data_IF_139553175003
#
_entry.id   IF_139553175003
#
_cell.length_a   1.000
_cell.length_b   1.000
_cell.length_c   1.000
_cell.angle_alpha   90.00
_cell.angle_beta   90.00
_cell.angle_gamma   90.00
#
_symmetry.space_group_name_H-M   'P 1'
#
loop_
_entity.id
_entity.type
_entity.pdbx_description
1 polymer ?
#
# COMPACT_ATOMS: atom_id res chain seq x y z
N UNK A 1 -55.55 -23.95 24.85
CA UNK A 1 -55.88 -22.58 24.64
C UNK A 1 -54.54 -22.29 24.12
N UNK A 2 -55.26 -21.83 22.61
CA UNK A 2 -54.27 -21.01 21.88
C UNK A 2 -53.52 -20.03 22.03
N UNK A 3 -52.95 -18.80 21.85
CA UNK A 3 -52.72 -18.52 20.55
C UNK A 3 -50.90 -17.58 20.76
N UNK A 4 -50.41 -17.74 20.30
CA UNK A 4 -49.60 -17.07 18.67
C UNK A 4 -49.45 -15.63 18.84
N UNK A 5 -48.32 -14.96 19.04
CA UNK A 5 -48.08 -13.51 18.15
C UNK A 5 -49.25 -12.56 18.29
N UNK A 6 -48.50 -10.98 18.85
CA UNK A 6 -48.38 -10.10 18.03
C UNK A 6 -47.10 -8.94 18.45
N UNK A 7 -46.10 -8.42 18.03
CA UNK A 7 -46.26 -7.39 16.57
C UNK A 7 -46.97 -6.08 17.14
N UNK A 8 -46.42 -4.90 17.08
CA UNK A 8 -46.76 -3.49 16.93
C UNK A 8 -46.41 -2.56 17.95
N UNK A 9 -46.27 -1.59 18.40
CA UNK A 9 -46.00 -0.33 17.51
C UNK A 9 -45.47 0.91 17.78
N UNK A 10 -43.92 1.23 17.21
CA UNK A 10 -44.45 2.66 16.15
C UNK A 10 -44.87 4.05 16.90
N UNK A 11 -44.45 5.29 16.47
CA UNK A 11 -44.37 6.29 16.91
C UNK A 11 -44.53 6.94 18.12
N UNK A 12 -44.18 8.55 18.10
CA UNK A 12 -43.50 9.34 17.46
C UNK A 12 -42.90 10.55 18.73
N UNK A 13 -41.96 11.35 18.53
CA UNK A 13 -41.65 12.67 18.12
C UNK A 13 -41.53 13.78 19.59
N UNK A 14 -40.29 14.08 20.06
CA UNK A 14 -40.52 15.71 20.00
C UNK A 14 -38.80 16.22 20.70
N UNK A 15 -38.84 16.99 18.89
CA UNK A 15 -37.80 18.53 19.60
C UNK A 15 -37.06 18.42 20.58
N UNK A 16 -35.84 18.44 20.31
CA UNK A 16 -35.09 19.89 20.66
C UNK A 16 -33.58 19.88 19.14
N UNK A 17 -33.47 20.69 17.91
CA UNK A 17 -32.95 21.15 17.38
C UNK A 17 -32.37 22.03 18.22
N UNK A 18 -30.65 21.62 18.60
CA UNK A 18 -29.71 22.69 19.35
C UNK A 18 -28.60 22.96 17.94
N UNK A 19 -28.86 23.86 16.86
CA UNK A 19 -27.93 24.82 16.33
C UNK A 19 -26.97 24.60 17.20
N UNK A 20 -25.82 24.33 16.94
CA UNK A 20 -24.56 25.05 17.21
C UNK A 20 -23.78 24.82 16.39
N UNK A 21 -22.96 26.46 16.30
CA UNK A 21 -22.46 26.56 15.27
C UNK A 21 -21.49 26.00 14.36
N UNK A 22 -21.85 26.03 12.79
CA UNK A 22 -20.72 25.89 12.41
C UNK A 22 -19.66 26.51 12.12
N UNK A 23 -18.81 26.56 13.18
CA UNK A 23 -17.72 27.11 12.95
C UNK A 23 -16.49 26.84 11.88
N UNK A 24 -16.81 26.98 10.78
CA UNK A 24 -16.12 26.80 9.07
C UNK A 24 -14.50 26.55 9.21
N UNK A 25 -14.38 25.38 9.77
CA UNK A 25 -13.05 24.75 9.87
C UNK A 25 -13.14 24.58 7.84
N UNK A 26 -12.81 25.35 6.89
CA UNK A 26 -12.32 24.81 6.00
C UNK A 26 -11.36 23.22 6.17
N UNK A 27 -11.95 22.00 5.33
CA UNK A 27 -10.93 21.19 5.55
C UNK A 27 -9.73 21.44 4.84
N UNK A 28 -8.48 20.82 5.99
CA UNK A 28 -7.09 21.09 5.74
C UNK A 28 -7.20 20.77 4.41
N UNK A 29 -6.51 21.92 3.46
CA UNK A 29 -6.20 21.93 2.60
C UNK A 29 -5.50 20.97 2.17
N UNK A 30 -6.37 19.41 1.20
CA UNK A 30 -5.06 18.28 0.96
C UNK A 30 -4.26 18.93 -0.28
N UNK A 31 -2.97 19.34 0.25
CA UNK A 31 -2.19 19.81 -0.49
C UNK A 31 -2.00 18.75 -1.88
N UNK A 32 -2.67 19.66 -2.92
CA UNK A 32 -2.86 18.99 -4.16
C UNK A 32 -1.12 17.79 -4.34
N UNK A 33 -1.72 17.07 -4.39
CA UNK A 33 -0.44 15.23 -4.85
C UNK A 33 0.27 16.07 -5.65
N UNK A 34 1.71 16.79 -5.54
CA UNK A 34 2.68 17.14 -6.16
C UNK A 34 2.52 15.90 -7.48
N UNK A 35 3.65 16.10 -8.50
CA UNK A 35 4.18 15.03 -9.11
C UNK A 35 4.36 13.65 -8.60
N UNK A 36 3.98 12.85 -9.19
CA UNK A 36 4.31 11.70 -8.31
C UNK A 36 5.73 11.42 -9.16
N UNK A 37 6.90 10.68 -7.88
CA UNK A 37 8.06 10.67 -8.03
C UNK A 37 8.30 9.71 -9.20
N UNK A 38 8.95 9.86 -10.09
CA UNK A 38 9.97 8.86 -11.00
C UNK A 38 10.41 8.00 -10.87
N UNK A 39 10.27 6.64 -10.97
CA UNK A 39 10.87 5.63 -10.56
C UNK A 39 11.50 4.98 -11.64
N UNK A 40 12.28 4.75 -11.74
CA UNK A 40 13.51 3.87 -12.48
C UNK A 40 13.08 2.42 -11.95
N UNK A 41 13.45 1.48 -13.49
CA UNK A 41 13.13 0.18 -12.58
C UNK A 41 14.55 -0.11 -11.91
N UNK A 42 15.70 -0.15 -12.54
CA UNK A 42 16.83 -0.17 -11.43
C UNK A 42 16.40 0.17 -10.02
N UNK A 43 15.53 1.38 -9.65
CA UNK A 43 15.73 1.59 -8.29
C UNK A 43 14.53 0.72 -7.76
N UNK A 44 13.67 0.27 -8.16
CA UNK A 44 12.70 -0.55 -7.51
C UNK A 44 13.12 -2.24 -7.88
N UNK A 45 14.47 -2.49 -8.60
CA UNK A 45 14.34 -3.63 -8.71
C UNK A 45 15.73 -3.97 -7.04
N UNK A 46 16.38 -2.61 -7.20
CA UNK A 46 17.42 -2.80 -6.07
C UNK A 46 16.54 -2.87 -4.64
N UNK A 47 15.75 -2.29 -4.32
CA UNK A 47 14.39 -2.29 -3.21
C UNK A 47 14.03 -3.85 -3.38
N UNK A 48 13.51 -3.77 -4.09
CA UNK A 48 12.96 -5.58 -3.80
C UNK A 48 13.87 -6.51 -4.08
N UNK A 49 14.93 -6.63 -4.11
CA UNK A 49 15.51 -7.35 -3.80
C UNK A 49 16.40 -7.41 -2.47
N UNK A 50 16.37 -6.22 -2.31
CA UNK A 50 16.95 -6.12 -1.06
C UNK A 50 16.03 -6.82 0.26
N UNK A 51 14.66 -6.50 -0.30
CA UNK A 51 13.36 -6.86 0.94
C UNK A 51 13.30 -8.31 0.51
N UNK A 52 13.86 -9.06 -0.72
CA UNK A 52 12.95 -10.55 -0.89
C UNK A 52 14.35 -11.42 -1.11
N UNK A 53 15.90 -10.56 -0.48
CA UNK A 53 17.01 -11.14 0.08
C UNK A 53 16.92 -11.75 1.89
N UNK A 54 16.35 -10.80 2.24
CA UNK A 54 16.36 -10.90 3.40
C UNK A 54 14.64 -11.51 4.12
N UNK A 55 14.70 -12.66 4.47
CA UNK A 55 13.60 -13.43 5.09
C UNK A 55 13.24 -12.43 6.07
N UNK A 56 14.27 -12.06 7.06
CA UNK A 56 12.99 -11.28 8.05
C UNK A 56 12.93 -9.84 7.43
N UNK A 57 12.60 -9.23 6.69
CA UNK A 57 12.18 -7.90 5.70
C UNK A 57 10.81 -8.59 4.42
N UNK A 58 11.22 -10.16 3.70
CA UNK A 58 9.79 -10.71 3.40
C UNK A 58 9.06 -10.38 3.88
N UNK A 59 9.19 -11.09 5.58
CA UNK A 59 8.51 -12.28 6.28
C UNK A 59 7.44 -10.64 6.53
N UNK A 60 8.20 -9.73 7.26
CA UNK A 60 7.67 -8.46 7.72
C UNK A 60 6.63 -7.43 6.77
N UNK A 61 7.25 -7.71 5.88
CA UNK A 61 6.67 -6.43 4.58
C UNK A 61 5.79 -6.75 3.58
N UNK A 62 6.06 -8.27 3.10
CA UNK A 62 5.10 -8.95 2.36
C UNK A 62 4.15 -10.03 2.84
N UNK A 63 4.65 -10.92 3.62
CA UNK A 63 3.22 -11.79 4.66
C UNK A 63 2.77 -11.61 5.88
N UNK A 64 3.11 -10.30 6.51
CA UNK A 64 2.96 -9.55 7.65
C UNK A 64 1.79 -8.01 7.32
N UNK A 65 0.25 -7.86 7.95
CA UNK A 65 -0.17 -6.90 7.54
C UNK A 65 0.63 -5.96 7.81
N UNK A 66 -0.33 -5.24 6.42
CA UNK A 66 0.61 -3.93 6.32
C UNK A 66 0.53 -2.44 6.61
N UNK A 67 -0.40 -2.99 8.53
CA UNK A 67 -1.28 -1.78 9.03
C UNK A 67 -0.22 -1.30 9.73
N UNK A 68 0.74 -2.44 10.12
CA UNK A 68 1.62 -2.25 11.89
C UNK A 68 2.23 -0.62 11.52
N UNK A 69 2.67 -0.34 12.33
CA UNK A 69 3.38 1.31 12.10
C UNK A 69 4.85 0.73 12.29
N UNK A 70 5.02 -0.61 13.44
CA UNK A 70 6.33 -1.14 13.34
C UNK A 70 7.23 -1.69 11.90
N UNK A 71 6.34 -1.39 10.99
CA UNK A 71 6.88 -1.71 9.91
C UNK A 71 7.75 -0.17 9.44
N UNK A 72 7.46 0.78 10.09
CA UNK A 72 8.40 2.08 9.72
C UNK A 72 9.71 1.64 9.73
N UNK A 73 10.20 1.35 10.98
CA UNK A 73 11.49 0.70 11.41
C UNK A 73 12.66 -0.14 10.57
N UNK A 74 11.38 -1.15 9.83
CA UNK A 74 11.83 -2.07 8.68
C UNK A 74 12.29 -1.70 7.76
N UNK A 75 11.05 -0.21 7.15
CA UNK A 75 11.65 0.61 5.77
C UNK A 75 13.17 1.15 5.99
N UNK A 76 13.42 1.58 7.56
CA UNK A 76 13.81 2.52 7.79
C UNK A 76 15.53 1.50 7.38
N UNK A 77 15.68 0.28 7.86
CA UNK A 77 16.30 -0.91 7.75
C UNK A 77 16.79 -1.10 5.93
N UNK A 78 16.04 -1.24 5.83
CA UNK A 78 15.74 -1.64 4.36
C UNK A 78 16.80 -0.43 3.07
N UNK A 79 16.29 0.72 3.98
CA UNK A 79 16.83 1.96 2.91
C UNK A 79 18.60 2.31 3.02
N UNK A 80 19.05 1.48 4.71
CA UNK A 80 20.18 1.51 4.55
C UNK A 80 20.92 0.61 4.03
N UNK A 81 20.38 -1.00 4.02
CA UNK A 81 20.52 -1.85 3.14
C UNK A 81 20.59 -1.45 1.35
N UNK A 82 19.21 -0.96 0.81
CA UNK A 82 19.69 -0.31 -0.05
C UNK A 82 21.06 0.90 -0.49
N UNK A 83 21.29 1.41 0.22
CA UNK A 83 22.08 2.38 0.37
C UNK A 83 23.73 1.92 0.05
N UNK A 84 23.82 1.14 1.16
CA UNK A 84 24.91 -0.21 0.96
C UNK A 84 25.61 -0.45 -0.24
N UNK A 85 24.17 -0.82 -1.59
CA UNK A 85 24.95 -1.44 -2.81
C UNK A 85 25.21 0.39 -3.87
N UNK A 86 24.75 0.92 -3.08
CA UNK A 86 25.29 2.76 -4.41
C UNK A 86 26.49 3.18 -3.42
N UNK A 87 27.32 2.34 -3.05
CA UNK A 87 28.90 2.59 -2.57
C UNK A 87 29.61 3.46 -3.65
N UNK A 88 29.79 4.74 -3.86
CA UNK A 88 30.30 5.67 -4.74
C UNK A 88 29.72 7.00 -4.70
N UNK A 89 29.65 7.47 -6.07
CA UNK A 89 29.21 8.70 -6.03
C UNK A 89 27.84 8.83 -6.00
N UNK A 90 26.79 7.88 -6.65
CA UNK A 90 25.29 7.77 -6.18
C UNK A 90 24.89 7.53 -5.17
N UNK A 91 24.00 8.36 -4.77
CA UNK A 91 22.97 8.12 -3.03
C UNK A 91 21.59 8.24 -3.96
N UNK A 92 21.40 7.09 -3.37
CA UNK A 92 19.45 6.73 -3.60
C UNK A 92 18.70 7.54 -3.14
N UNK A 93 18.07 7.84 -4.60
CA UNK A 93 17.10 8.86 -4.85
C UNK A 93 15.77 9.41 -3.78
N UNK A 94 15.49 8.29 -2.80
CA UNK A 94 14.00 8.15 -2.24
C UNK A 94 14.10 8.09 -0.95
N UNK A 95 13.20 8.66 -0.41
CA UNK A 95 13.06 8.25 1.64
C UNK A 95 12.15 7.38 1.63
N UNK A 96 12.59 6.88 2.71
CA UNK A 96 11.64 5.64 3.11
C UNK A 96 10.20 5.59 3.14
N UNK A 97 9.56 6.81 3.32
CA UNK A 97 8.33 6.85 2.76
C UNK A 97 7.47 6.67 1.41
N UNK A 98 8.55 7.00 0.41
CA UNK A 98 8.72 6.88 -0.98
C UNK A 98 8.49 5.33 -1.11
N UNK A 99 9.63 4.80 -0.90
CA UNK A 99 10.41 3.10 -0.69
C UNK A 99 8.86 2.65 0.17
N UNK A 100 8.47 2.77 1.02
CA UNK A 100 7.20 2.44 1.84
C UNK A 100 6.39 2.43 0.65
N UNK A 101 6.19 3.67 0.34
CA UNK A 101 4.30 3.63 -1.09
C UNK A 101 4.67 2.83 -2.04
N UNK A 102 6.33 2.74 -2.54
CA UNK A 102 6.06 2.15 -3.76
C UNK A 102 6.09 0.83 -4.01
N UNK A 103 7.09 0.59 -2.59
CA UNK A 103 6.50 -1.25 -2.48
C UNK A 103 4.96 -1.28 -2.31
N UNK A 104 4.24 -0.92 -1.36
CA UNK A 104 3.22 -1.18 -1.29
C UNK A 104 2.34 -1.35 -2.69
N UNK A 105 2.65 -0.17 -3.69
CA UNK A 105 2.07 -0.30 -4.72
C UNK A 105 2.29 -1.97 -5.43
N UNK A 106 3.63 -2.24 -5.72
CA UNK A 106 4.15 -3.29 -6.62
C UNK A 106 3.26 -4.71 -5.93
N UNK A 107 3.71 -4.91 -4.51
CA UNK A 107 3.23 -5.84 -4.06
C UNK A 107 1.12 -5.91 -3.97
N UNK A 108 0.63 -4.97 -4.10
CA UNK A 108 -0.90 -4.59 -4.09
C UNK A 108 -1.36 -5.33 -5.73
N UNK A 109 -0.49 -4.76 -6.99
CA UNK A 109 -0.53 -4.89 -8.14
C UNK A 109 0.02 -6.59 -8.51
N UNK A 110 1.08 -6.75 -8.00
CA UNK A 110 0.82 -8.35 -7.93
C UNK A 110 0.08 -9.04 -7.59
N UNK A 111 -0.53 -9.05 -6.41
CA UNK A 111 -1.60 -9.51 -5.84
C UNK A 111 -3.11 -9.51 -6.40
N UNK A 112 -3.17 -8.38 -7.11
CA UNK A 112 -4.33 -8.08 -8.30
C UNK A 112 -4.31 -9.13 -9.16
N UNK A 113 -3.11 -8.97 -10.02
CA UNK A 113 -2.81 -9.92 -10.99
C UNK A 113 -2.71 -11.43 -10.83
N UNK A 114 -2.36 -11.68 -9.80
CA UNK A 114 -2.42 -13.59 -9.34
C UNK A 114 -3.81 -14.03 -9.34
N UNK A 115 -4.82 -12.72 -9.03
CA UNK A 115 -6.14 -12.81 -8.74
C UNK A 115 -7.14 -12.69 -10.33
N UNK A 116 -6.32 -12.23 -10.73
CA UNK A 116 -7.16 -11.74 -12.48
C UNK A 116 -6.27 -13.07 -13.21
N UNK A 117 -5.04 -13.58 -13.51
CA UNK A 117 -4.59 -14.27 -14.62
C UNK A 117 -4.21 -15.63 -13.64
N UNK A 118 -4.61 -16.29 -14.10
CA UNK A 118 -4.88 -17.62 -13.97
C UNK A 118 -3.63 -18.90 -14.33
N UNK A 119 -3.19 -18.12 -15.96
CA UNK A 119 -2.33 -18.88 -16.90
C UNK A 119 -1.01 -17.73 -16.70
N UNK A 120 0.03 -18.95 -16.82
CA UNK A 120 1.48 -18.40 -17.03
C UNK A 120 1.83 -17.84 -18.23
N UNK A 121 1.24 -17.94 -19.22
CA UNK A 121 1.61 -16.98 -20.63
C UNK A 121 0.60 -15.53 -20.10
N UNK A 122 -0.44 -15.57 -19.74
CA UNK A 122 -1.48 -14.69 -19.72
C UNK A 122 -0.11 -13.50 -18.16
N UNK A 123 0.35 -13.89 -17.46
CA UNK A 123 1.52 -12.95 -16.88
C UNK A 123 2.66 -13.20 -17.44
N UNK A 124 3.56 -13.39 -18.67
CA UNK A 124 4.40 -12.78 -19.20
C UNK A 124 3.92 -12.06 -19.71
N UNK A 125 2.66 -11.91 -20.44
CA UNK A 125 2.34 -10.70 -21.66
C UNK A 125 1.76 -9.68 -20.67
N UNK A 126 1.34 -9.90 -19.86
CA UNK A 126 1.10 -8.53 -19.06
C UNK A 126 2.30 -8.09 -18.17
N UNK A 127 3.50 -8.73 -17.96
CA UNK A 127 5.22 -7.85 -17.46
C UNK A 127 5.25 -7.57 -18.83
N UNK A 128 5.54 -8.01 -19.71
CA UNK A 128 5.44 -6.95 -21.18
C UNK A 128 4.96 -6.16 -21.65
N UNK A 129 3.52 -6.27 -21.24
CA UNK A 129 2.98 -4.98 -21.76
C UNK A 129 2.89 -3.82 -20.68
N UNK A 130 2.81 -4.08 -19.45
CA UNK A 130 3.26 -3.19 -18.31
C UNK A 130 4.51 -2.43 -17.88
N UNK A 131 5.63 -3.09 -18.93
CA UNK A 131 6.96 -3.13 -18.92
C UNK A 131 7.57 -3.06 -17.49
N UNK A 132 6.80 -4.63 -16.53
CA UNK A 132 7.46 -4.38 -15.74
C UNK A 132 8.98 -4.91 -15.91
N UNK A 133 10.15 -4.71 -14.80
CA UNK A 133 10.93 -4.94 -14.73
C UNK A 133 11.38 -6.48 -13.87
N UNK A 134 12.42 -7.04 -13.87
CA UNK A 134 12.97 -8.22 -13.22
C UNK A 134 11.95 -8.41 -11.85
N UNK A 135 12.37 -6.88 -11.08
CA UNK A 135 11.75 -7.25 -9.66
C UNK A 135 10.19 -8.08 -9.67
N UNK A 136 9.72 -7.99 -10.46
CA UNK A 136 8.00 -8.14 -10.54
C UNK A 136 7.97 -10.33 -10.73
N UNK A 137 9.02 -10.67 -11.26
CA UNK A 137 9.25 -12.08 -11.11
C UNK A 137 9.63 -12.76 -9.26
N UNK A 138 10.26 -11.26 -8.45
CA UNK A 138 10.36 -11.74 -7.09
C UNK A 138 9.33 -11.57 -6.19
N UNK A 139 8.13 -10.70 -6.72
CA UNK A 139 6.76 -10.88 -6.13
C UNK A 139 5.85 -11.23 -6.45
N UNK A 140 5.58 -11.84 -7.97
CA UNK A 140 4.56 -12.70 -8.49
C UNK A 140 4.58 -14.04 -8.18
#
# INVERSE_FOLDING_TARGET
MASRREETSDSEEESSFSLSDNENLAPPNKKRRGRKAQWRDCHVADMVDVICSNDNFSRKLIFTNSKNTRNNEVYVQVLKEVEKRYTGSSSFPFSTGQMRTKFKRCVAECKKLALTIKTATGVKRIQEDRGYGPWFNQLF
#
